data_IF_928531030176
#
_entry.id   IF_928531030176
#
_cell.length_a   1.000
_cell.length_b   1.000
_cell.length_c   1.000
_cell.angle_alpha   90.00
_cell.angle_beta   90.00
_cell.angle_gamma   90.00
#
_symmetry.space_group_name_H-M   'P 1'
#
loop_
_entity.id
_entity.type
_entity.pdbx_description
1 polymer ?
#
# COMPACT_ATOMS: atom_id res chain seq x y z
N UNK A 1 -39.27 50.51 2.80
CA UNK A 1 -38.79 49.90 4.21
C UNK A 1 -37.62 48.98 3.96
N UNK A 2 -36.56 49.79 3.39
CA UNK A 2 -35.22 48.45 2.84
C UNK A 2 -33.75 48.58 3.79
N UNK A 3 -34.04 47.90 4.52
CA UNK A 3 -33.09 47.92 5.50
C UNK A 3 -31.87 47.21 5.06
N UNK A 4 -30.69 47.90 5.76
CA UNK A 4 -29.12 47.09 5.36
C UNK A 4 -29.24 45.95 5.26
N UNK A 5 -30.08 45.18 5.58
CA UNK A 5 -30.35 43.53 5.19
C UNK A 5 -30.42 43.25 4.27
N UNK A 6 -31.24 43.76 3.49
CA UNK A 6 -31.70 43.26 2.23
C UNK A 6 -31.08 43.25 1.18
N UNK A 7 -29.92 44.59 1.14
CA UNK A 7 -28.69 45.01 0.35
C UNK A 7 -27.44 43.64 0.29
N UNK A 8 -27.38 43.45 2.07
CA UNK A 8 -26.23 42.72 2.15
C UNK A 8 -26.84 40.98 1.61
N UNK A 9 -27.77 40.50 1.95
CA UNK A 9 -28.59 39.19 0.99
C UNK A 9 -28.22 39.19 -0.44
N UNK A 10 -28.98 40.08 -0.84
CA UNK A 10 -28.73 40.72 -2.90
C UNK A 10 -27.41 40.92 -3.24
N UNK A 11 -26.43 41.17 -2.27
CA UNK A 11 -24.73 41.13 -2.59
C UNK A 11 -24.22 39.72 -2.37
N UNK A 12 -24.37 39.01 -1.37
CA UNK A 12 -24.21 37.27 -1.36
C UNK A 12 -24.91 36.55 -2.82
N UNK A 13 -26.14 36.79 -2.86
CA UNK A 13 -26.89 36.40 -4.04
C UNK A 13 -26.14 36.67 -5.19
N UNK A 14 -25.94 37.83 -5.49
CA UNK A 14 -25.26 38.37 -6.74
C UNK A 14 -23.69 37.75 -7.01
N UNK A 15 -23.22 37.49 -5.69
CA UNK A 15 -21.97 36.83 -5.98
C UNK A 15 -21.57 35.13 -5.79
N UNK A 16 -23.01 34.51 -6.03
CA UNK A 16 -23.39 33.50 -5.95
C UNK A 16 -23.53 32.90 -7.57
N UNK A 17 -23.87 34.01 -8.32
CA UNK A 17 -25.23 34.35 -9.12
C UNK A 17 -23.92 34.38 -10.33
N UNK A 18 -23.16 35.37 -9.70
CA UNK A 18 -21.62 35.83 -10.79
C UNK A 18 -21.25 34.40 -11.68
N UNK A 19 -20.95 34.79 -13.02
CA UNK A 19 -20.30 33.44 -13.51
C UNK A 19 -19.02 32.76 -13.06
N UNK A 20 -18.43 33.98 -12.57
CA UNK A 20 -17.12 33.26 -11.70
C UNK A 20 -16.93 32.55 -10.47
N UNK A 21 -17.96 32.95 -9.52
CA UNK A 21 -18.24 32.44 -8.66
C UNK A 21 -18.90 30.92 -8.93
N UNK A 22 -19.78 30.50 -9.94
CA UNK A 22 -20.46 29.43 -9.53
C UNK A 22 -19.23 28.31 -10.48
N UNK A 23 -18.25 28.77 -11.39
CA UNK A 23 -16.86 28.26 -12.25
C UNK A 23 -16.16 27.69 -11.10
N UNK A 24 -15.71 29.12 -9.98
CA UNK A 24 -15.19 28.04 -8.64
C UNK A 24 -15.79 26.87 -7.81
N UNK A 25 -16.70 26.78 -8.19
CA UNK A 25 -17.69 25.83 -7.30
C UNK A 25 -17.67 24.33 -8.06
N UNK A 26 -17.92 25.09 -9.56
CA UNK A 26 -18.30 23.74 -10.74
C UNK A 26 -16.67 23.04 -10.62
N UNK A 27 -15.43 23.58 -10.93
CA UNK A 27 -14.06 23.47 -10.29
C UNK A 27 -13.71 22.27 -9.13
N UNK A 28 -14.09 22.98 -8.34
CA UNK A 28 -14.00 22.46 -6.53
C UNK A 28 -14.77 21.46 -6.63
N UNK A 29 -15.83 20.61 -7.14
CA UNK A 29 -16.62 19.87 -7.10
C UNK A 29 -16.61 18.30 -7.93
N UNK A 30 -15.68 19.33 -9.22
CA UNK A 30 -15.15 18.02 -10.26
C UNK A 30 -13.62 17.32 -9.90
N UNK A 31 -12.79 18.61 -9.52
CA UNK A 31 -11.78 18.12 -8.78
C UNK A 31 -12.13 17.33 -7.43
N UNK A 32 -13.13 17.23 -6.40
CA UNK A 32 -13.47 16.49 -5.46
C UNK A 32 -13.72 15.32 -5.81
N UNK A 33 -15.01 14.94 -6.58
CA UNK A 33 -15.60 14.12 -7.35
C UNK A 33 -14.05 12.69 -8.15
N UNK A 34 -13.02 13.62 -9.11
CA UNK A 34 -12.04 12.70 -9.54
C UNK A 34 -10.99 12.34 -8.44
N UNK A 35 -10.81 12.92 -6.98
CA UNK A 35 -10.15 12.66 -6.34
C UNK A 35 -10.52 11.05 -5.28
N UNK A 36 -11.97 11.24 -5.44
CA UNK A 36 -12.67 10.37 -4.55
C UNK A 36 -12.77 9.52 -5.72
N UNK A 37 -12.82 9.66 -6.90
CA UNK A 37 -13.01 8.28 -7.85
C UNK A 37 -11.79 7.63 -8.23
N UNK A 38 -10.53 8.44 -7.89
CA UNK A 38 -8.83 8.04 -8.10
C UNK A 38 -8.75 7.34 -6.68
N UNK A 39 -9.37 7.70 -5.61
CA UNK A 39 -9.01 6.96 -4.29
C UNK A 39 -9.84 5.26 -4.39
N UNK A 40 -11.06 5.48 -4.75
CA UNK A 40 -11.74 4.43 -5.00
C UNK A 40 -11.01 3.53 -5.79
N UNK A 41 -10.96 3.98 -6.97
CA UNK A 41 -9.97 3.06 -7.75
C UNK A 41 -9.11 2.55 -6.96
N UNK A 42 -8.22 2.91 -6.76
CA UNK A 42 -6.66 3.06 -5.87
C UNK A 42 -6.89 1.55 -4.46
N UNK A 43 -7.92 1.72 -3.92
CA UNK A 43 -8.75 1.10 -2.72
C UNK A 43 -9.13 -0.27 -3.43
N UNK A 44 -9.87 -0.29 -4.95
CA UNK A 44 -10.17 -1.51 -5.26
C UNK A 44 -8.69 -2.38 -5.86
N UNK A 45 -7.63 -1.73 -6.05
CA UNK A 45 -6.63 -1.95 -6.70
C UNK A 45 -5.73 -2.82 -5.46
N UNK A 46 -6.29 -1.92 -4.12
CA UNK A 46 -5.28 -2.89 -3.39
C UNK A 46 -5.80 -3.69 -3.31
N UNK A 47 -7.39 -4.17 -2.31
CA UNK A 47 -7.84 -4.69 -2.18
C UNK A 47 -7.96 -6.16 -3.50
N UNK A 48 -7.88 -5.94 -4.43
CA UNK A 48 -7.54 -7.04 -5.07
C UNK A 48 -6.49 -7.62 -5.25
N UNK A 49 -5.31 -6.79 -5.54
CA UNK A 49 -3.75 -7.17 -4.64
C UNK A 49 -4.00 -8.15 -3.68
N UNK A 50 -4.52 -7.53 -2.36
CA UNK A 50 -4.41 -8.25 -1.45
C UNK A 50 -5.17 -9.79 -1.34
N UNK A 51 -6.41 -10.10 -2.10
CA UNK A 51 -6.90 -11.11 -2.39
C UNK A 51 -6.06 -11.76 -3.02
N UNK A 52 -5.41 -11.12 -4.27
CA UNK A 52 -4.48 -13.01 -5.22
C UNK A 52 -3.09 -13.15 -4.33
N UNK A 53 -2.58 -11.93 -3.59
CA UNK A 53 -1.47 -12.64 -2.46
C UNK A 53 -2.03 -13.13 -1.75
N UNK A 54 -2.98 -13.29 -1.28
CA UNK A 54 -3.61 -14.24 0.13
C UNK A 54 -3.97 -15.43 -0.82
N UNK A 55 -4.21 -15.68 -1.76
CA UNK A 55 -4.55 -17.04 -2.42
C UNK A 55 -3.52 -17.60 -2.72
N UNK A 56 -2.39 -16.70 -3.53
CA UNK A 56 -1.52 -17.30 -3.89
C UNK A 56 -0.27 -17.88 -2.52
N UNK A 57 -0.63 -17.11 -1.71
CA UNK A 57 0.50 -17.42 -0.26
C UNK A 57 -0.41 -18.72 0.50
N UNK A 58 -1.31 -18.85 0.48
CA UNK A 58 -2.32 -19.70 1.20
C UNK A 58 -1.78 -21.53 1.17
N UNK A 59 -0.92 -21.71 -0.17
CA UNK A 59 -0.13 -22.86 0.00
C UNK A 59 1.38 -23.02 0.50
N UNK A 60 1.19 -21.83 1.13
CA UNK A 60 2.61 -21.94 2.17
C UNK A 60 2.01 -21.74 3.12
N UNK A 61 3.31 -22.42 4.39
CA UNK A 61 2.99 -22.69 5.84
C UNK A 61 3.78 -21.47 6.18
N UNK A 62 2.84 -20.53 6.63
CA UNK A 62 3.43 -19.65 7.34
C UNK A 62 2.93 -19.09 8.90
N UNK A 63 3.75 -18.42 9.80
CA UNK A 63 3.45 -18.22 11.36
C UNK A 63 2.19 -17.17 11.09
N UNK A 64 1.45 -17.26 12.22
CA UNK A 64 0.32 -15.99 12.47
C UNK A 64 0.70 -15.29 12.43
N UNK A 65 -0.24 -13.81 11.64
CA UNK A 65 0.46 -13.01 11.16
C UNK A 65 -0.89 -11.44 11.91
N UNK A 66 0.03 -10.44 12.11
CA UNK A 66 -0.85 -9.34 12.86
C UNK A 66 -1.49 -8.67 11.40
N UNK A 67 -2.85 -8.39 12.26
CA UNK A 67 -3.77 -7.37 11.21
C UNK A 67 -2.77 -6.61 10.13
N UNK A 68 -2.70 -5.49 11.11
CA UNK A 68 -1.88 -4.30 10.65
C UNK A 68 -0.74 -4.48 10.15
N UNK A 69 0.51 -5.29 11.19
CA UNK A 69 2.39 -5.19 11.39
C UNK A 69 2.62 -6.28 10.81
N UNK A 70 1.22 -7.44 10.11
CA UNK A 70 2.26 -8.32 9.67
C UNK A 70 3.06 -9.31 10.20
N UNK A 71 4.20 -9.39 10.44
CA UNK A 71 4.95 -9.96 11.16
C UNK A 71 5.96 -8.95 11.79
N UNK A 72 6.09 -8.15 11.31
CA UNK A 72 7.34 -6.78 11.87
C UNK A 72 7.47 -7.00 13.34
N UNK A 73 6.64 -7.13 14.09
CA UNK A 73 6.60 -7.33 15.47
C UNK A 73 7.10 -8.43 15.82
N UNK A 74 7.58 -9.58 15.49
CA UNK A 74 7.75 -10.87 15.58
C UNK A 74 9.58 -11.22 15.28
N UNK A 75 9.44 -10.06 14.14
CA UNK A 75 10.91 -9.88 13.19
C UNK A 75 11.70 -8.42 13.29
N UNK A 76 12.48 -8.33 14.39
CA UNK A 76 12.74 -6.71 14.55
C UNK A 76 13.94 -6.99 14.06
N UNK A 77 14.49 -6.00 13.25
CA UNK A 77 15.91 -5.43 12.39
C UNK A 77 17.00 -5.32 13.07
N UNK A 78 17.04 -6.32 14.37
CA UNK A 78 18.27 -7.02 14.87
C UNK A 78 18.78 -8.16 14.79
N UNK A 79 19.96 -8.54 14.90
CA UNK A 79 20.12 -9.97 15.21
C UNK A 79 18.94 -11.02 15.44
N UNK A 80 18.66 -10.34 16.55
CA UNK A 80 17.44 -11.72 17.19
C UNK A 80 16.21 -11.83 16.08
N UNK A 81 15.59 -10.96 15.22
CA UNK A 81 15.24 -10.91 14.27
C UNK A 81 15.41 -12.13 13.16
N UNK A 82 17.19 -12.44 12.83
CA UNK A 82 17.31 -13.21 11.75
C UNK A 82 17.30 -14.89 12.38
N UNK A 83 17.68 -14.53 13.69
CA UNK A 83 17.56 -15.79 14.37
C UNK A 83 16.20 -16.06 14.57
N UNK A 84 15.13 -15.53 15.07
CA UNK A 84 13.72 -16.04 14.73
C UNK A 84 13.40 -16.24 13.46
N UNK A 85 13.90 -15.67 12.23
CA UNK A 85 13.47 -16.33 10.68
C UNK A 85 13.91 -17.78 10.56
N UNK A 86 15.35 -17.82 11.22
CA UNK A 86 15.53 -19.22 11.44
C UNK A 86 14.83 -20.50 11.89
N UNK A 87 14.46 -20.18 13.10
CA UNK A 87 13.54 -20.80 13.68
C UNK A 87 12.35 -21.03 12.99
N UNK A 88 11.81 -19.98 12.20
CA UNK A 88 10.74 -20.09 11.46
C UNK A 88 10.70 -21.01 10.36
N UNK A 89 12.06 -20.80 9.33
CA UNK A 89 12.65 -22.01 8.38
C UNK A 89 12.43 -23.41 8.99
N UNK A 90 12.96 -23.44 9.77
CA UNK A 90 12.94 -24.91 10.31
C UNK A 90 11.58 -25.25 10.99
N UNK A 91 10.72 -24.05 11.35
CA UNK A 91 9.18 -24.95 12.23
C UNK A 91 8.17 -24.77 10.74
N UNK A 92 8.16 -24.22 9.64
CA UNK A 92 7.34 -23.92 8.83
C UNK A 92 7.48 -24.59 7.53
N UNK A 93 9.12 -23.89 7.22
CA UNK A 93 9.29 -24.60 5.07
C UNK A 93 10.89 -24.05 5.20
N UNK A 94 11.26 -24.99 5.00
CA UNK A 94 12.61 -24.99 4.41
C UNK A 94 13.14 -24.16 3.10
N UNK A 95 12.17 -24.41 2.22
CA UNK A 95 12.49 -24.07 0.94
C UNK A 95 11.92 -22.68 0.37
N UNK A 96 10.80 -21.99 0.69
CA UNK A 96 10.26 -20.71 1.08
C UNK A 96 9.54 -20.36 1.94
N UNK A 97 9.63 -19.24 2.38
CA UNK A 97 8.72 -19.02 3.71
C UNK A 97 8.27 -17.05 2.66
N UNK A 98 7.01 -16.82 3.18
CA UNK A 98 6.30 -15.62 2.47
C UNK A 98 6.07 -14.81 4.24
N UNK A 99 6.54 -13.61 4.20
CA UNK A 99 6.26 -12.77 5.92
C UNK A 99 5.72 -11.03 4.88
N UNK A 100 5.05 -10.76 6.11
CA UNK A 100 4.53 -9.86 5.80
C UNK A 100 4.94 -8.70 6.22
N UNK A 101 5.48 -7.86 5.59
CA UNK A 101 5.51 -5.93 6.80
C UNK A 101 4.66 -5.39 6.20
N UNK A 102 3.91 -5.27 7.18
CA UNK A 102 2.36 -4.48 7.18
C UNK A 102 1.92 -5.16 6.10
N UNK A 103 0.27 -5.06 5.88
CA UNK A 103 -0.51 -5.58 4.57
C UNK A 103 -0.02 -5.02 3.23
N UNK A 104 0.44 -4.42 2.89
CA UNK A 104 1.04 -3.68 1.89
C UNK A 104 1.93 -4.68 1.45
N UNK A 105 2.98 -5.42 2.11
CA UNK A 105 4.01 -5.84 1.28
C UNK A 105 4.26 -7.19 1.83
N UNK A 106 4.95 -8.24 1.10
CA UNK A 106 5.56 -9.79 1.39
C UNK A 106 6.77 -9.44 1.08
N UNK A 107 7.34 -9.94 1.70
CA UNK A 107 8.86 -10.66 1.43
C UNK A 107 9.33 -12.00 1.62
N UNK A 108 9.28 -12.34 0.54
CA UNK A 108 9.91 -13.90 0.12
C UNK A 108 11.11 -14.31 0.91
N UNK A 109 11.14 -14.88 1.24
CA UNK A 109 12.40 -15.62 1.82
C UNK A 109 12.48 -16.75 1.11
N UNK A 110 13.77 -17.61 0.32
CA UNK A 110 13.84 -18.78 -0.46
C UNK A 110 14.94 -19.09 -0.29
N UNK A 111 14.86 -20.10 0.37
CA UNK A 111 16.43 -21.17 1.25
C UNK A 111 17.02 -22.23 0.10
N UNK A 112 16.42 -22.99 -1.22
CA UNK A 112 16.73 -23.85 -1.44
C UNK A 112 17.77 -23.57 -2.63
N UNK A 113 18.38 -24.46 -2.92
CA UNK A 113 19.58 -23.87 -3.79
C UNK A 113 19.19 -23.55 -5.25
N UNK A 114 18.35 -24.65 -5.60
CA UNK A 114 17.79 -24.69 -7.44
C UNK A 114 17.22 -23.40 -7.42
N UNK A 115 16.37 -23.13 -6.05
CA UNK A 115 14.92 -22.19 -6.86
C UNK A 115 15.47 -21.08 -6.63
N UNK A 116 16.57 -20.84 -5.57
CA UNK A 116 17.30 -19.48 -5.71
C UNK A 116 18.30 -19.39 -7.31
N UNK A 117 19.05 -20.53 -7.65
CA UNK A 117 19.52 -20.27 -8.70
C UNK A 117 18.59 -20.41 -10.02
N UNK A 118 17.21 -20.79 -10.01
CA UNK A 118 16.25 -20.41 -11.15
C UNK A 118 15.65 -19.01 -11.07
N UNK A 119 15.22 -18.63 -9.94
CA UNK A 119 14.75 -16.97 -9.66
C UNK A 119 15.71 -16.18 -10.34
N UNK A 120 17.38 -16.08 -9.70
CA UNK A 120 18.59 -15.64 -10.26
C UNK A 120 18.57 -15.31 -11.71
N UNK A 121 18.71 -16.35 -11.82
CA UNK A 121 18.59 -16.90 -13.54
C UNK A 121 17.78 -15.66 -14.44
N UNK A 122 16.70 -15.64 -14.08
CA UNK A 122 15.41 -14.85 -14.50
C UNK A 122 15.82 -13.25 -14.72
N UNK A 123 15.50 -12.78 -15.70
CA UNK A 123 15.44 -10.63 -15.88
C UNK A 123 14.43 -10.23 -14.78
N UNK A 124 14.01 -10.38 -14.09
CA UNK A 124 13.51 -10.16 -13.66
C UNK A 124 13.56 -8.80 -12.37
N UNK A 125 12.71 -7.52 -12.52
CA UNK A 125 13.32 -6.45 -12.09
C UNK A 125 13.92 -6.77 -10.64
N UNK A 126 14.77 -5.83 -10.05
CA UNK A 126 15.85 -6.27 -8.60
C UNK A 126 14.41 -5.12 -7.58
N UNK A 127 14.43 -5.34 -6.69
CA UNK A 127 13.57 -4.81 -5.66
C UNK A 127 14.14 -3.24 -5.61
N UNK A 128 13.39 -2.08 -5.02
CA UNK A 128 13.70 -1.06 -4.85
C UNK A 128 14.64 -1.10 -3.51
N UNK A 129 14.89 -2.60 -2.88
CA UNK A 129 15.45 -2.58 -1.63
C UNK A 129 17.59 -2.96 -2.27
N UNK A 130 17.68 -3.33 -3.81
CA UNK A 130 18.58 -3.34 -4.03
C UNK A 130 19.61 -2.18 -4.33
N UNK A 131 18.85 -0.75 -4.89
CA UNK A 131 19.58 0.11 -5.00
C UNK A 131 19.59 0.93 -3.58
N UNK A 132 19.78 0.15 -2.57
CA UNK A 132 20.38 1.01 -1.15
C UNK A 132 21.48 -0.47 -1.21
N UNK A 133 21.79 -1.88 -1.44
CA UNK A 133 22.18 -2.31 -1.42
C UNK A 133 23.51 -1.95 -2.67
N UNK A 134 23.48 -1.47 -3.74
CA UNK A 134 24.17 -1.19 -5.20
C UNK A 134 25.75 -0.88 -4.30
N UNK A 135 25.58 0.79 -3.73
CA UNK A 135 26.92 0.82 -3.11
C UNK A 135 28.14 -0.60 -2.64
N UNK A 136 27.70 -1.44 -2.08
CA UNK A 136 28.28 -2.18 -1.15
C UNK A 136 28.31 -3.64 -1.95
N UNK A 137 27.85 -3.85 -3.46
CA UNK A 137 28.30 -4.79 -4.23
C UNK A 137 29.57 -4.81 -4.97
#
# INVERSE_FOLDING_TARGET
MDGPQTSQVLQHLSAYLSPAGSWLHLVGFTCLAVLVVHLLARLVQFVSWQIKMRNTLKQFTTPPKHWLFGHSKALPGSEKGFQTRLEWMKAYSAHYLPFWISPFTVFNQVTHPETVRTILGTAEPKSMAYRFLEPWL
#
